data_IF_596552423802
#
_entry.id   IF_596552423802
#
_cell.length_a   1.000
_cell.length_b   1.000
_cell.length_c   1.000
_cell.angle_alpha   90.00
_cell.angle_beta   90.00
_cell.angle_gamma   90.00
#
_symmetry.space_group_name_H-M   'P 1'
#
loop_
_entity.id
_entity.type
_entity.pdbx_description
1 polymer ?
#
# COMPACT_ATOMS: atom_id res chain seq x y z
N UNK A 1 30.90 -1.45 19.15
CA UNK A 1 29.94 -1.11 17.94
C UNK A 1 29.57 0.16 18.57
N UNK A 2 30.14 1.44 18.24
CA UNK A 2 29.58 2.41 18.31
C UNK A 2 28.07 3.03 17.81
N UNK A 3 26.71 3.28 18.80
CA UNK A 3 25.21 3.70 18.26
C UNK A 3 24.96 3.62 16.98
N UNK A 4 25.77 4.55 16.56
CA UNK A 4 25.80 5.22 15.07
C UNK A 4 25.16 4.06 13.99
N UNK A 5 26.44 2.55 14.40
CA UNK A 5 26.26 1.84 13.40
C UNK A 5 25.55 0.57 13.55
N UNK A 6 25.07 0.39 15.04
CA UNK A 6 23.64 -0.02 15.38
C UNK A 6 22.41 0.31 14.30
N UNK A 7 22.02 2.00 14.72
CA UNK A 7 20.67 2.84 13.88
C UNK A 7 21.16 2.16 12.45
N UNK A 8 22.05 2.27 12.13
CA UNK A 8 21.88 2.30 10.50
C UNK A 8 21.84 1.11 10.00
N UNK A 9 22.37 -0.44 10.55
CA UNK A 9 22.17 -1.63 10.28
C UNK A 9 20.45 -2.10 11.09
N UNK A 10 19.80 -1.70 11.39
CA UNK A 10 18.19 -1.69 11.94
C UNK A 10 17.82 -1.22 10.36
N UNK A 11 17.93 0.15 10.18
CA UNK A 11 17.38 0.79 9.47
C UNK A 11 17.17 0.21 8.25
N UNK A 12 18.33 -0.53 7.66
CA UNK A 12 18.20 -0.98 6.48
C UNK A 12 18.71 -2.54 6.17
N UNK A 13 17.86 -3.20 7.80
CA UNK A 13 17.65 -4.16 7.77
C UNK A 13 16.91 -5.05 7.04
N UNK A 14 17.01 -6.36 5.99
CA UNK A 14 15.55 -6.58 4.88
C UNK A 14 14.58 -7.29 5.49
N UNK A 15 13.99 -6.99 5.18
CA UNK A 15 12.49 -7.84 5.59
C UNK A 15 12.39 -9.13 4.88
N UNK A 16 12.14 -10.28 6.01
CA UNK A 16 11.66 -11.73 5.53
C UNK A 16 10.89 -11.99 4.45
N UNK A 17 10.42 -12.30 3.75
CA UNK A 17 9.55 -13.26 2.91
C UNK A 17 8.34 -13.27 3.77
N UNK A 18 8.35 -13.49 4.93
CA UNK A 18 6.94 -14.15 6.07
C UNK A 18 6.85 -12.88 6.22
N UNK A 19 7.85 -11.56 7.01
CA UNK A 19 7.22 -10.52 7.03
C UNK A 19 6.61 -9.65 5.91
N UNK A 20 6.85 -9.64 4.52
CA UNK A 20 6.05 -9.31 3.43
C UNK A 20 4.76 -9.98 3.57
N UNK A 21 4.63 -11.12 3.71
CA UNK A 21 3.51 -12.52 3.82
C UNK A 21 2.52 -11.52 4.81
N UNK A 22 2.73 -11.38 5.92
CA UNK A 22 2.33 -10.74 7.28
C UNK A 22 1.74 -9.02 7.44
N UNK A 23 2.80 -8.94 6.38
CA UNK A 23 2.30 -6.72 6.11
C UNK A 23 1.07 -7.23 5.17
N UNK A 24 0.95 -8.02 3.90
CA UNK A 24 -0.12 -8.30 3.10
C UNK A 24 -1.67 -8.51 3.63
N UNK A 25 -1.37 -9.36 4.88
CA UNK A 25 -2.53 -9.55 5.48
C UNK A 25 -3.10 -8.57 6.30
N UNK A 26 -2.24 -8.12 7.06
CA UNK A 26 -2.34 -7.10 7.89
C UNK A 26 -2.80 -5.58 7.19
N UNK A 27 -2.13 -5.28 6.37
CA UNK A 27 -3.04 -4.12 5.57
C UNK A 27 -3.57 -4.06 4.71
N UNK A 28 -4.25 -5.48 4.74
CA UNK A 28 -5.87 -5.84 4.12
C UNK A 28 -6.79 -5.92 4.63
N UNK A 29 -6.73 -5.52 6.63
CA UNK A 29 -7.53 -5.36 7.23
C UNK A 29 -8.09 -3.80 7.09
N UNK A 30 -9.38 -3.27 6.93
CA UNK A 30 -10.33 -2.27 6.95
C UNK A 30 -9.54 -1.15 7.41
N UNK A 31 -9.99 -1.50 8.96
CA UNK A 31 -9.70 -0.41 9.81
C UNK A 31 -8.13 -0.64 10.29
N UNK A 32 -8.07 -1.68 11.02
CA UNK A 32 -6.23 -1.74 11.43
C UNK A 32 -5.72 -1.68 11.02
N UNK A 33 -5.80 -2.12 9.58
CA UNK A 33 -4.64 -2.33 8.66
C UNK A 33 -4.10 -1.03 8.12
N UNK A 34 -5.24 -0.12 7.87
CA UNK A 34 -4.92 1.54 7.06
C UNK A 34 -4.68 2.40 7.77
N UNK A 35 -4.79 2.25 9.35
CA UNK A 35 -4.40 2.73 10.71
C UNK A 35 -2.78 2.80 10.31
N UNK A 36 -2.69 1.10 10.47
CA UNK A 36 -0.94 0.80 10.91
C UNK A 36 -0.43 1.03 9.40
N UNK A 37 -1.24 1.00 7.94
CA UNK A 37 -0.56 1.59 7.22
C UNK A 37 -0.06 3.01 7.09
N UNK A 38 -0.68 3.73 7.58
CA UNK A 38 -0.53 5.45 7.89
C UNK A 38 0.87 5.20 8.86
N UNK A 39 0.66 4.56 10.21
CA UNK A 39 1.60 5.26 10.85
C UNK A 39 3.02 4.23 10.34
N UNK A 40 3.05 3.44 9.52
CA UNK A 40 4.05 2.34 8.89
C UNK A 40 4.61 3.31 7.74
N UNK A 41 4.37 4.32 7.09
CA UNK A 41 4.32 5.13 5.98
C UNK A 41 5.46 6.47 6.62
N UNK A 42 4.75 6.24 7.78
CA UNK A 42 5.67 7.57 8.29
C UNK A 42 6.66 7.67 9.00
N UNK A 43 7.04 6.00 9.38
CA UNK A 43 7.94 5.49 10.04
C UNK A 43 9.43 5.71 10.26
N UNK A 44 10.24 5.95 11.14
CA UNK A 44 11.38 6.25 10.94
C UNK A 44 12.83 4.73 10.86
N UNK A 45 12.04 3.88 11.48
CA UNK A 45 12.64 2.41 12.02
C UNK A 45 13.32 1.79 10.85
N UNK A 46 12.75 1.46 9.64
CA UNK A 46 13.04 0.55 8.80
C UNK A 46 13.05 0.72 7.33
N UNK A 47 13.83 0.60 6.57
CA UNK A 47 13.05 1.85 5.09
C UNK A 47 12.33 0.79 4.62
N UNK A 48 12.72 -0.55 4.51
CA UNK A 48 11.52 -1.58 4.00
C UNK A 48 10.22 -1.66 3.98
N UNK A 49 10.05 -1.59 5.13
CA UNK A 49 8.84 -1.79 5.56
C UNK A 49 8.00 -0.48 5.57
N UNK A 50 7.96 0.72 5.83
CA UNK A 50 7.77 2.27 5.35
C UNK A 50 7.60 1.87 3.79
N UNK A 51 9.04 1.91 2.84
CA UNK A 51 8.37 2.29 1.58
C UNK A 51 7.22 0.62 1.25
N UNK A 52 7.39 0.23 1.76
CA UNK A 52 6.10 -1.44 1.33
C UNK A 52 4.72 -0.90 1.72
N UNK A 53 4.80 -0.16 3.46
CA UNK A 53 3.38 0.22 3.21
C UNK A 53 3.27 1.49 2.45
N UNK A 54 3.93 2.32 2.02
CA UNK A 54 4.01 3.65 0.74
C UNK A 54 3.22 2.80 -0.36
N UNK A 55 3.52 1.43 -0.89
CA UNK A 55 3.15 0.90 -1.95
C UNK A 55 2.08 0.52 -1.89
N UNK A 56 1.08 0.67 -0.97
CA UNK A 56 0.33 0.09 -0.66
C UNK A 56 -0.95 1.35 -0.79
N UNK A 57 -0.88 2.63 -0.70
CA UNK A 57 -1.29 3.43 -1.31
C UNK A 57 -1.34 3.99 -2.35
N UNK A 58 0.07 3.52 -3.35
CA UNK A 58 0.16 3.20 -4.66
C UNK A 58 -0.55 2.47 -5.39
N UNK A 59 -0.78 1.03 -4.92
CA UNK A 59 -2.07 0.94 -5.32
C UNK A 59 -3.40 0.68 -5.43
N UNK A 60 -3.83 1.78 -4.03
CA UNK A 60 -5.08 2.35 -3.87
C UNK A 60 -5.53 3.35 -5.01
N UNK A 61 -4.20 3.85 -5.40
CA UNK A 61 -4.80 5.20 -6.09
C UNK A 61 -4.51 4.38 -7.39
N UNK A 62 -3.99 3.32 -8.11
CA UNK A 62 -4.25 2.23 -9.57
C UNK A 62 -5.56 1.97 -9.22
N UNK A 63 -6.09 0.73 -8.14
CA UNK A 63 -7.15 0.51 -8.35
C UNK A 63 -8.38 1.47 -8.49
N UNK A 64 -7.94 2.74 -7.86
CA UNK A 64 -8.94 3.37 -8.03
C UNK A 64 -9.29 4.15 -9.41
N UNK A 65 -8.17 4.51 -10.24
CA UNK A 65 -8.08 4.68 -11.50
C UNK A 65 -8.77 3.31 -12.51
N UNK A 66 -8.24 2.33 -12.15
CA UNK A 66 -8.79 1.06 -12.73
C UNK A 66 -10.73 0.99 -12.63
N UNK A 67 -11.83 1.48 -11.72
CA UNK A 67 -12.66 1.32 -11.36
C UNK A 67 -13.61 2.67 -12.01
N UNK A 68 -12.75 3.90 -11.84
CA UNK A 68 -13.17 4.99 -12.83
C UNK A 68 -13.43 4.82 -14.34
N UNK A 69 -12.07 4.13 -15.27
CA UNK A 69 -11.98 3.82 -16.30
C UNK A 69 -13.01 2.47 -16.31
N UNK A 70 -13.56 1.72 -15.47
CA UNK A 70 -14.41 0.58 -15.66
C UNK A 70 -15.64 1.41 -15.88
N UNK A 71 -15.98 1.94 -14.64
CA UNK A 71 -17.41 2.83 -14.59
C UNK A 71 -17.85 4.04 -15.61
N UNK A 72 -16.74 4.51 -16.58
CA UNK A 72 -16.76 5.31 -17.37
C UNK A 72 -17.42 4.64 -18.68
N UNK A 73 -16.93 3.40 -19.20
CA UNK A 73 -16.83 2.90 -20.06
C UNK A 73 -18.67 2.06 -19.66
N UNK A 74 -18.93 1.27 -18.83
CA UNK A 74 -20.11 1.33 -18.27
C UNK A 74 -21.18 1.96 -18.45
N UNK A 75 -20.89 3.54 -18.21
CA UNK A 75 -22.13 4.52 -18.42
C UNK A 75 -22.23 4.74 -19.54
N UNK A 76 -21.10 4.57 -20.96
CA UNK A 76 -21.35 4.59 -21.70
C UNK A 76 -21.92 3.77 -22.77
N UNK A 77 -22.13 2.08 -22.38
CA UNK A 77 -23.15 1.32 -22.75
C UNK A 77 -24.37 1.83 -22.76
N UNK A 78 -24.71 2.10 -21.26
CA UNK A 78 -26.37 2.29 -20.76
C UNK A 78 -26.45 3.31 -21.19
N UNK A 79 -26.42 4.41 -21.53
CA UNK A 79 -26.08 5.67 -22.34
C UNK A 79 -26.79 5.40 -23.69
N UNK A 80 -25.96 4.43 -24.46
CA UNK A 80 -26.13 4.19 -25.93
C UNK A 80 -27.26 3.32 -25.95
N UNK A 81 -27.51 2.26 -25.30
CA UNK A 81 -29.28 1.59 -24.97
C UNK A 81 -30.06 2.18 -24.72
N UNK A 82 -29.80 3.48 -24.43
CA UNK A 82 -31.14 4.71 -23.81
C UNK A 82 -31.79 5.37 -25.16
N UNK A 83 -30.73 5.71 -26.31
CA UNK A 83 -30.45 6.87 -27.01
C UNK A 83 -31.06 5.78 -28.01
N UNK A 84 -30.84 4.69 -28.39
CA UNK A 84 -31.20 4.00 -29.23
C UNK A 84 -32.77 3.16 -29.41
#
# INVERSE_FOLDING_TARGET
MDLNNETILTKYKPLSPWAYFGYNILFSIPIIGFILLIVFSFSNDNINRRNYARSFFVIYALVIIVILILVSLGVQVGLYNLLK
#
